data_IF_560044962069
#
_entry.id   IF_560044962069
#
_cell.length_a   1.000
_cell.length_b   1.000
_cell.length_c   1.000
_cell.angle_alpha   90.00
_cell.angle_beta   90.00
_cell.angle_gamma   90.00
#
_symmetry.space_group_name_H-M   'P 1'
#
loop_
_entity.id
_entity.type
_entity.pdbx_description
1 polymer ?
#
# COMPACT_ATOMS: atom_id res chain seq x y z
N UNK A 1 18.12 31.23 26.36
CA UNK A 1 16.69 31.46 25.42
C UNK A 1 15.94 30.56 25.56
N UNK A 2 15.05 30.78 26.50
CA UNK A 2 14.05 29.68 26.72
C UNK A 2 12.88 30.00 25.19
N UNK A 3 12.71 29.06 24.21
CA UNK A 3 11.34 29.35 23.52
C UNK A 3 10.48 29.16 24.10
N UNK A 4 9.84 30.23 24.43
CA UNK A 4 8.33 30.37 24.35
C UNK A 4 7.45 29.11 23.97
N UNK A 5 6.72 28.09 24.92
CA UNK A 5 5.91 27.62 24.19
C UNK A 5 5.18 27.95 23.58
N UNK A 6 4.71 28.14 21.86
CA UNK A 6 3.43 28.97 21.23
C UNK A 6 2.37 28.25 21.87
N UNK A 7 1.54 28.86 22.46
CA UNK A 7 0.48 28.61 23.39
C UNK A 7 -0.29 28.37 21.92
N UNK A 8 -1.45 27.27 22.11
CA UNK A 8 -2.46 26.49 21.39
C UNK A 8 -3.69 27.69 21.57
N UNK A 9 -3.59 28.76 21.96
CA UNK A 9 -4.70 29.86 21.97
C UNK A 9 -4.10 30.81 20.49
N UNK A 10 -3.16 30.64 20.31
CA UNK A 10 -2.42 31.71 19.08
C UNK A 10 -2.76 31.28 18.08
N UNK A 11 -2.92 29.57 17.76
CA UNK A 11 -3.22 29.21 16.67
C UNK A 11 -4.28 28.68 15.85
N UNK A 12 -4.90 29.00 14.99
CA UNK A 12 -6.39 29.07 14.23
C UNK A 12 -6.50 27.63 13.74
N UNK A 13 -7.24 27.07 14.38
CA UNK A 13 -7.57 25.47 13.51
C UNK A 13 -8.09 25.67 12.02
N UNK A 14 -8.44 26.38 11.85
CA UNK A 14 -9.22 26.80 10.32
C UNK A 14 -8.25 27.01 9.42
N UNK A 15 -6.43 27.21 9.94
CA UNK A 15 -5.27 27.26 9.22
C UNK A 15 -4.97 25.74 8.64
N UNK A 16 -5.29 24.75 9.61
CA UNK A 16 -4.70 23.48 9.03
C UNK A 16 -5.58 22.83 8.12
N UNK A 17 -7.32 23.14 7.60
CA UNK A 17 -7.87 22.91 6.61
C UNK A 17 -6.55 23.32 5.15
N UNK A 18 -6.10 24.43 4.75
CA UNK A 18 -5.66 25.31 4.28
C UNK A 18 -4.22 24.66 3.86
N UNK A 19 -3.43 24.43 5.08
CA UNK A 19 -2.28 23.36 5.44
C UNK A 19 -2.75 21.78 4.63
N UNK A 20 -3.33 21.25 5.13
CA UNK A 20 -4.13 19.80 4.62
C UNK A 20 -4.04 20.12 2.80
N UNK A 21 -4.83 21.10 2.04
CA UNK A 21 -5.02 21.50 0.22
C UNK A 21 -4.07 21.75 0.20
N UNK A 22 -3.34 22.34 0.69
CA UNK A 22 -1.75 22.92 -0.11
C UNK A 22 -0.88 21.91 -0.16
N UNK A 23 -1.37 21.17 0.80
CA UNK A 23 0.18 19.76 0.77
C UNK A 23 -0.92 18.97 0.00
N UNK A 24 -1.92 18.55 -0.20
CA UNK A 24 -2.11 17.36 -1.42
C UNK A 24 -2.24 18.13 -2.72
N UNK A 25 -2.37 19.11 -2.99
CA UNK A 25 -2.39 19.91 -4.52
C UNK A 25 -0.94 20.60 -4.76
N UNK A 26 -0.04 20.22 -3.70
CA UNK A 26 1.03 21.17 -4.04
C UNK A 26 0.86 22.77 -4.77
N UNK A 27 0.09 23.01 -5.27
CA UNK A 27 -0.21 24.54 -5.65
C UNK A 27 -1.09 25.22 -4.66
N UNK A 28 -0.68 26.21 -4.54
CA UNK A 28 -2.40 27.23 -3.60
C UNK A 28 -3.07 27.52 -4.83
N UNK A 29 -2.88 27.65 -5.82
CA UNK A 29 -3.73 28.03 -7.16
C UNK A 29 -5.30 26.94 -6.70
N UNK A 30 -4.57 25.67 -6.96
CA UNK A 30 -5.62 24.37 -7.12
C UNK A 30 -6.25 24.06 -5.60
N UNK A 31 -5.28 24.53 -4.69
CA UNK A 31 -6.08 24.37 -3.34
C UNK A 31 -7.07 25.30 -3.23
N UNK A 32 -7.11 26.73 -3.54
CA UNK A 32 -7.84 27.89 -3.13
C UNK A 32 -9.09 27.57 -4.57
N UNK A 33 -8.95 26.82 -5.51
CA UNK A 33 -10.21 26.01 -6.55
C UNK A 33 -11.11 25.01 -5.65
N UNK A 34 -10.58 24.78 -4.40
CA UNK A 34 -10.70 23.34 -3.73
C UNK A 34 -11.60 23.73 -2.70
N UNK A 35 -11.08 24.68 -2.12
CA UNK A 35 -11.63 25.31 -1.07
C UNK A 35 -12.84 26.56 -1.18
N UNK A 36 -13.02 26.97 -2.48
CA UNK A 36 -13.56 28.38 -3.01
C UNK A 36 -13.04 29.22 -2.05
N UNK A 37 -12.27 29.30 -2.04
CA UNK A 37 -11.69 30.75 -2.04
C UNK A 37 -10.12 31.22 -2.80
N UNK A 38 -10.42 32.73 -2.39
CA UNK A 38 -9.29 33.19 -3.16
C UNK A 38 -7.10 32.54 -3.09
N UNK A 39 -6.87 32.95 -4.01
CA UNK A 39 -4.94 32.40 -4.07
C UNK A 39 -4.55 33.17 -2.70
N UNK A 40 -4.94 34.77 -3.10
CA UNK A 40 -4.06 35.00 -1.64
C UNK A 40 -4.67 35.50 -0.45
N UNK A 41 -6.17 34.53 -0.24
CA UNK A 41 -6.53 33.60 1.44
C UNK A 41 -5.41 32.60 1.97
N UNK A 42 -5.52 31.89 0.68
CA UNK A 42 -4.46 30.40 0.75
C UNK A 42 -3.37 31.28 1.17
N UNK A 43 -2.35 31.90 0.60
CA UNK A 43 -1.30 32.18 0.67
C UNK A 43 -0.70 32.92 2.46
N UNK A 44 -2.05 33.70 2.59
CA UNK A 44 -2.26 34.04 4.04
C UNK A 44 -2.41 33.67 5.26
N UNK A 45 -3.01 32.60 4.89
CA UNK A 45 -3.46 31.37 5.88
C UNK A 45 -2.05 30.41 6.07
N UNK A 46 -1.91 30.01 4.91
CA UNK A 46 -0.47 29.48 5.19
C UNK A 46 0.99 30.03 6.05
N UNK A 47 0.89 31.40 5.97
CA UNK A 47 1.84 32.70 6.43
C UNK A 47 1.70 32.61 7.94
N UNK A 48 0.39 32.57 8.12
CA UNK A 48 -0.31 33.05 9.61
C UNK A 48 -0.24 31.37 10.53
N UNK A 49 -0.44 30.20 9.48
CA UNK A 49 -0.11 29.23 10.21
C UNK A 49 1.46 29.02 10.94
N UNK A 50 2.20 29.18 9.75
CA UNK A 50 3.68 29.29 9.82
C UNK A 50 4.11 30.13 10.68
N UNK A 51 4.09 31.35 10.76
CA UNK A 51 4.01 32.32 11.83
C UNK A 51 3.52 32.41 13.73
N UNK A 52 2.18 31.45 13.54
CA UNK A 52 2.05 31.22 14.91
C UNK A 52 2.77 29.83 15.21
N UNK A 53 3.50 29.04 14.25
CA UNK A 53 4.56 28.03 14.76
C UNK A 53 5.56 28.40 15.02
N UNK A 54 6.09 29.28 14.48
CA UNK A 54 7.55 29.62 14.27
C UNK A 54 8.15 29.05 13.61
N UNK A 55 7.96 28.09 12.34
CA UNK A 55 8.58 27.36 11.44
C UNK A 55 8.04 27.45 10.17
N UNK A 56 8.99 27.52 8.82
CA UNK A 56 8.32 26.90 7.61
C UNK A 56 7.70 25.51 7.59
N UNK A 57 6.31 25.73 7.05
CA UNK A 57 6.12 24.25 6.32
C UNK A 57 6.21 23.67 4.97
N UNK A 58 6.24 24.92 3.98
CA UNK A 58 6.56 24.54 2.78
C UNK A 58 8.00 25.59 2.18
N UNK A 59 8.56 24.74 1.39
CA UNK A 59 9.31 25.64 0.30
C UNK A 59 8.55 25.47 -0.82
N UNK A 60 9.12 26.91 -1.01
CA UNK A 60 8.37 27.53 -2.65
C UNK A 60 9.39 26.87 -4.02
N UNK A 61 9.10 26.10 -4.43
CA UNK A 61 10.05 25.60 -5.67
C UNK A 61 9.24 25.91 -6.98
N UNK A 62 10.30 27.20 -7.92
CA UNK A 62 10.07 27.07 -9.42
C UNK A 62 9.09 25.82 -9.57
N UNK A 63 9.40 25.00 -9.97
CA UNK A 63 9.09 23.80 -10.80
C UNK A 63 8.57 22.94 -9.89
N UNK A 64 8.22 22.67 -8.77
CA UNK A 64 7.36 21.68 -7.81
C UNK A 64 6.30 22.11 -7.12
N UNK A 65 6.10 23.65 -7.45
CA UNK A 65 5.27 24.12 -6.06
C UNK A 65 5.15 24.61 -4.48
N UNK A 66 4.66 23.97 -4.03
CA UNK A 66 4.76 23.94 -2.68
C UNK A 66 5.22 22.59 -2.16
N UNK A 67 6.10 22.84 -1.54
CA UNK A 67 7.08 21.18 -0.95
C UNK A 67 7.04 21.20 0.23
N UNK A 68 6.71 20.06 1.48
CA UNK A 68 6.86 20.12 2.45
C UNK A 68 7.93 20.32 3.18
N UNK A 69 8.28 20.89 3.97
CA UNK A 69 9.72 20.96 4.83
C UNK A 69 9.47 19.49 5.51
N UNK A 70 10.53 19.54 6.62
CA UNK A 70 10.56 18.17 7.60
C UNK A 70 9.85 18.45 8.87
N UNK A 71 9.07 19.80 8.86
CA UNK A 71 8.26 20.38 9.94
C UNK A 71 7.13 20.27 9.19
N UNK A 72 7.09 20.73 8.22
CA UNK A 72 5.55 20.59 7.46
C UNK A 72 5.62 18.68 7.27
N UNK A 73 6.25 17.64 7.04
CA UNK A 73 5.63 16.21 7.12
C UNK A 73 5.36 16.15 8.17
N UNK A 74 6.10 16.41 9.04
CA UNK A 74 5.48 16.11 10.57
C UNK A 74 3.65 16.57 11.18
N UNK A 75 3.61 17.98 10.61
CA UNK A 75 2.54 18.66 10.85
C UNK A 75 1.58 18.26 10.44
N UNK A 76 1.89 17.58 8.35
CA UNK A 76 0.86 16.50 7.74
C UNK A 76 -0.07 15.37 8.39
N UNK A 77 1.17 14.95 9.13
CA UNK A 77 0.19 13.35 9.76
C UNK A 77 -0.37 13.87 10.99
N UNK A 78 -0.31 15.00 12.10
CA UNK A 78 -1.26 15.55 12.79
C UNK A 78 -2.14 16.13 12.20
N UNK A 79 -2.54 16.89 11.53
CA UNK A 79 -3.62 17.84 10.56
C UNK A 79 -4.57 16.53 10.30
N UNK A 80 -4.07 15.57 9.62
CA UNK A 80 -4.65 14.53 8.93
C UNK A 80 -5.40 13.87 10.02
N UNK A 81 -4.98 13.40 10.88
CA UNK A 81 -5.18 12.48 11.85
C UNK A 81 -6.77 13.84 12.71
N UNK A 82 -6.72 15.27 12.72
CA UNK A 82 -7.62 16.27 13.59
C UNK A 82 -8.65 15.95 12.19
N UNK A 83 -8.39 15.95 11.28
CA UNK A 83 -9.81 15.99 10.31
C UNK A 83 -10.42 14.80 10.34
N UNK A 84 -9.37 13.52 10.88
CA UNK A 84 -9.87 12.25 10.81
C UNK A 84 -10.59 12.19 11.81
N UNK A 85 -10.80 12.90 12.95
CA UNK A 85 -11.17 12.84 14.44
C UNK A 85 -12.50 14.15 14.03
N UNK A 86 -12.62 15.12 13.33
CA UNK A 86 -13.26 16.13 12.48
C UNK A 86 -14.96 15.62 12.82
N UNK A 87 -14.38 14.62 11.60
CA UNK A 87 -14.74 13.61 10.40
C UNK A 87 -15.87 13.14 11.37
N UNK A 88 -15.26 11.91 12.53
CA UNK A 88 -16.08 10.88 13.23
C UNK A 88 -16.86 11.76 14.09
N UNK A 89 -16.30 13.01 14.61
CA UNK A 89 -17.25 13.76 15.78
C UNK A 89 -18.84 14.27 14.68
N UNK A 90 -18.25 14.62 14.15
CA UNK A 90 -19.67 14.97 12.93
C UNK A 90 -20.68 13.80 12.51
N UNK A 91 -20.42 12.65 12.38
CA UNK A 91 -20.91 11.52 12.12
C UNK A 91 -21.51 11.21 12.93
N UNK A 92 -21.03 11.22 14.30
CA UNK A 92 -21.60 10.76 15.51
C UNK A 92 -22.38 11.79 16.17
N UNK A 93 -22.41 13.20 15.63
CA UNK A 93 -23.61 14.27 16.17
C UNK A 93 -24.58 14.25 15.10
N UNK A 94 -24.45 13.97 13.56
CA UNK A 94 -25.61 14.42 13.28
C UNK A 94 -26.05 13.33 12.53
N UNK A 95 -25.87 12.22 13.13
CA UNK A 95 -26.49 10.67 13.15
C UNK A 95 -26.87 10.16 11.60
N UNK A 96 -26.55 10.76 10.94
CA UNK A 96 -26.97 10.11 9.33
C UNK A 96 -26.55 11.64 8.41
N UNK A 97 -26.07 10.95 7.15
CA UNK A 97 -25.91 11.38 5.83
C UNK A 97 -24.85 12.50 5.49
N UNK A 98 -23.26 12.59 6.59
CA UNK A 98 -22.13 13.27 6.36
C UNK A 98 -22.40 12.33 4.81
N UNK A 99 -22.02 12.50 3.53
CA UNK A 99 -21.58 12.56 2.45
C UNK A 99 -20.36 11.46 2.64
N UNK A 100 -20.51 10.56 2.13
CA UNK A 100 -19.86 8.92 2.04
C UNK A 100 -18.45 9.89 1.54
N UNK A 101 -17.84 10.41 1.94
CA UNK A 101 -15.99 11.92 1.31
C UNK A 101 -15.44 11.26 2.20
N UNK A 102 -13.64 11.61 1.81
CA UNK A 102 -12.52 11.72 2.53
C UNK A 102 -11.48 11.06 1.88
N UNK A 103 -10.52 11.36 2.45
CA UNK A 103 -9.45 10.36 1.84
C UNK A 103 -9.13 9.14 3.01
N UNK A 104 -8.48 7.82 2.19
CA UNK A 104 -7.82 6.89 3.01
C UNK A 104 -6.38 6.74 2.27
N UNK A 105 -5.22 6.25 3.21
CA UNK A 105 -4.40 6.08 2.80
C UNK A 105 -4.18 4.13 3.67
N UNK A 106 -3.94 3.46 1.96
CA UNK A 106 -3.66 2.31 2.43
C UNK A 106 -2.17 1.88 2.11
N UNK A 107 -1.72 0.75 2.88
CA UNK A 107 -0.40 0.28 2.58
C UNK A 107 -0.34 -1.22 2.21
N UNK A 108 0.33 -1.44 1.60
CA UNK A 108 0.79 -3.71 0.65
C UNK A 108 1.97 -3.98 0.64
N UNK A 109 2.13 -4.93 0.51
CA UNK A 109 2.82 -5.53 -0.22
C UNK A 109 3.15 -5.14 -1.62
N UNK A 110 4.72 -5.08 -2.14
CA UNK A 110 4.29 -4.39 -3.62
C UNK A 110 3.92 -5.09 -4.89
N UNK A 111 4.17 -6.71 -4.47
CA UNK A 111 3.35 -7.32 -5.45
C UNK A 111 1.16 -7.53 -5.27
N UNK A 112 1.07 -8.04 -3.86
CA UNK A 112 -0.18 -7.95 -3.73
C UNK A 112 -1.09 -6.28 -4.54
N UNK A 113 -0.49 -5.23 -3.71
CA UNK A 113 -0.68 -3.83 -3.86
C UNK A 113 -0.69 -3.63 -5.36
N UNK A 114 -0.05 -3.90 -6.14
CA UNK A 114 0.15 -3.45 -7.72
C UNK A 114 -0.69 -4.33 -8.63
N UNK A 115 -0.80 -6.07 -8.41
CA UNK A 115 -1.13 -6.49 -9.15
C UNK A 115 -2.54 -7.12 -8.80
N UNK A 116 -2.93 -7.19 -7.47
CA UNK A 116 -4.28 -7.45 -6.95
C UNK A 116 -4.73 -6.03 -6.35
N UNK A 117 -4.89 -5.32 -5.68
CA UNK A 117 -5.18 -4.05 -4.94
C UNK A 117 -5.60 -2.99 -5.68
N UNK A 118 -4.98 -2.68 -6.60
CA UNK A 118 -4.63 -1.92 -7.33
C UNK A 118 -6.29 -2.06 -8.25
N UNK A 119 -5.85 -3.20 -9.22
CA UNK A 119 -6.98 -3.47 -10.13
C UNK A 119 -8.38 -3.28 -9.33
N UNK A 120 -8.60 -3.89 -8.03
CA UNK A 120 -9.84 -3.89 -7.22
C UNK A 120 -10.14 -2.57 -6.54
N UNK A 121 -9.21 -1.81 -6.81
CA UNK A 121 -9.20 -0.08 -5.88
C UNK A 121 -9.99 1.01 -7.46
N UNK A 122 -9.85 0.70 -8.45
CA UNK A 122 -9.81 1.34 -9.31
C UNK A 122 -11.40 1.36 -9.59
N UNK A 123 -12.29 -0.01 -9.54
CA UNK A 123 -13.74 0.31 -9.60
C UNK A 123 -13.92 0.33 -8.03
N UNK A 124 -13.78 0.62 -6.94
CA UNK A 124 -13.71 0.92 -5.64
C UNK A 124 -14.04 2.39 -6.27
N UNK A 125 -13.05 3.13 -6.25
CA UNK A 125 -13.31 4.81 -6.74
C UNK A 125 -14.25 5.02 -7.63
N UNK A 126 -14.71 4.33 -8.73
CA UNK A 126 -15.46 4.86 -9.38
C UNK A 126 -16.60 4.54 -8.72
N UNK A 127 -17.45 3.22 -7.86
CA UNK A 127 -18.60 3.39 -7.30
C UNK A 127 -18.53 4.44 -6.00
N UNK A 128 -17.56 5.09 -5.56
CA UNK A 128 -17.58 5.86 -4.57
C UNK A 128 -16.41 7.10 -5.02
N UNK A 129 -16.87 8.20 -5.97
CA UNK A 129 -16.50 8.98 -6.56
C UNK A 129 -15.93 10.38 -5.13
N UNK A 130 -16.57 9.98 -4.27
CA UNK A 130 -16.16 11.12 -3.18
C UNK A 130 -15.21 10.91 -1.96
N UNK A 131 -15.23 9.37 -2.01
CA UNK A 131 -13.82 8.71 -1.35
C UNK A 131 -12.06 8.78 -2.76
N UNK A 132 -11.49 9.15 -2.09
CA UNK A 132 -10.24 9.51 -2.62
C UNK A 132 -8.98 8.15 -1.62
N UNK A 133 -8.23 7.50 -2.43
CA UNK A 133 -7.66 6.48 -2.23
C UNK A 133 -6.15 6.83 -2.70
N UNK A 134 -5.52 7.00 -1.24
CA UNK A 134 -3.57 6.59 -1.59
C UNK A 134 -3.15 5.16 -1.53
N UNK A 135 -3.07 4.30 -2.82
CA UNK A 135 -1.98 3.18 -2.46
C UNK A 135 -0.66 3.31 -2.35
N UNK A 136 -0.07 2.58 -1.35
CA UNK A 136 1.40 2.47 -1.15
C UNK A 136 2.09 0.92 -1.32
N UNK A 137 2.05 0.34 -2.71
CA UNK A 137 2.61 -0.78 -2.78
C UNK A 137 4.19 -1.06 -2.55
N UNK A 138 4.99 -1.01 -1.27
CA UNK A 138 5.69 -0.69 -1.17
C UNK A 138 6.76 -2.14 -0.42
N UNK A 139 8.09 -2.34 -0.85
CA UNK A 139 8.67 -3.51 -0.45
C UNK A 139 9.78 -3.43 0.71
N UNK A 140 8.89 -2.44 1.47
CA UNK A 140 9.23 -2.66 2.92
C UNK A 140 8.39 -2.56 4.16
N UNK A 141 8.33 -2.27 5.27
CA UNK A 141 7.30 -2.37 6.30
C UNK A 141 6.83 -0.46 6.15
N UNK A 142 5.31 -0.68 6.07
CA UNK A 142 4.59 0.33 6.82
C UNK A 142 4.09 0.34 8.15
N UNK A 143 4.63 1.76 8.97
CA UNK A 143 4.47 2.19 10.04
C UNK A 143 2.76 2.83 10.49
N UNK A 144 1.85 2.07 10.91
CA UNK A 144 0.33 2.38 11.36
C UNK A 144 1.19 3.65 12.83
N UNK A 145 1.79 3.36 13.70
CA UNK A 145 1.76 4.19 14.61
C UNK A 145 2.58 5.84 14.16
N UNK A 146 3.55 6.12 13.02
CA UNK A 146 3.69 6.83 12.03
C UNK A 146 2.65 7.53 11.33
N UNK A 147 1.77 6.89 11.35
CA UNK A 147 0.93 7.52 10.53
C UNK A 147 0.73 7.27 8.82
N UNK A 148 1.57 6.63 8.21
CA UNK A 148 1.83 6.61 7.27
C UNK A 148 0.81 5.99 6.62
N UNK A 149 -0.10 5.11 6.76
CA UNK A 149 -1.07 4.57 6.43
C UNK A 149 -2.60 4.31 7.35
N UNK A 150 -3.47 4.43 6.78
CA UNK A 150 -4.99 4.11 7.77
C UNK A 150 -5.03 2.45 7.83
N UNK A 151 -5.16 2.08 6.77
CA UNK A 151 -4.99 0.64 6.60
C UNK A 151 -3.79 -0.07 5.70
N UNK A 152 -3.25 -1.53 7.02
CA UNK A 152 -2.04 -1.87 5.86
C UNK A 152 -2.44 -3.42 5.69
N UNK A 153 -2.20 -3.91 4.62
CA UNK A 153 -2.00 -5.52 4.25
C UNK A 153 -0.61 -5.72 4.41
N UNK A 154 -0.08 -6.86 5.31
CA UNK A 154 1.41 -6.82 5.91
C UNK A 154 1.71 -8.28 5.54
N UNK A 155 2.10 -9.16 5.32
CA UNK A 155 2.60 -10.59 5.54
C UNK A 155 2.69 -11.30 7.08
N UNK A 156 2.90 -10.28 8.11
CA UNK A 156 2.96 -10.80 9.49
C UNK A 156 1.59 -9.93 10.45
N UNK A 157 1.22 -10.83 11.14
CA UNK A 157 0.20 -10.13 12.54
C UNK A 157 0.98 -9.11 13.02
N UNK A 158 0.39 -7.59 13.56
CA UNK A 158 1.50 -7.02 14.31
C UNK A 158 1.12 -7.24 15.84
N UNK A 159 2.46 -7.21 16.06
CA UNK A 159 2.36 -7.82 17.44
C UNK A 159 2.17 -7.26 18.75
N UNK A 160 2.12 -5.99 18.59
CA UNK A 160 1.45 -4.91 19.24
C UNK A 160 0.76 -3.42 19.33
N UNK A 161 -0.30 -3.06 19.68
CA UNK A 161 -0.68 -1.40 19.09
C UNK A 161 -2.47 -1.89 19.58
N UNK A 162 -3.39 -0.64 19.59
CA UNK A 162 -4.54 -0.69 19.69
C UNK A 162 -4.72 -0.62 17.74
N UNK A 163 -4.80 -1.78 17.52
CA UNK A 163 -5.13 -2.38 15.94
C UNK A 163 -6.71 -3.11 16.16
N UNK A 164 -6.92 -3.36 14.78
CA UNK A 164 -8.12 -3.84 14.19
C UNK A 164 -7.65 -4.91 13.60
N UNK A 165 -6.67 -6.00 13.67
CA UNK A 165 -6.81 -7.28 12.72
C UNK A 165 -7.34 -8.01 12.74
N UNK A 166 -7.34 -8.97 11.23
CA UNK A 166 -7.97 -9.83 11.03
C UNK A 166 -7.02 -10.55 9.79
N UNK A 167 -6.96 -11.51 9.76
CA UNK A 167 -6.61 -12.76 8.16
C UNK A 167 -7.33 -12.20 7.16
N UNK A 168 -6.53 -11.63 6.30
CA UNK A 168 -7.32 -11.61 4.85
C UNK A 168 -7.52 -12.55 4.18
N UNK A 169 -6.29 -13.33 3.59
CA UNK A 169 -6.40 -14.61 3.06
C UNK A 169 -5.09 -15.18 2.99
N UNK A 170 -4.99 -16.49 2.53
CA UNK A 170 -4.45 -17.19 2.45
C UNK A 170 -3.86 -17.07 0.66
N UNK A 171 -2.61 -17.14 0.44
CA UNK A 171 -1.97 -17.40 -1.07
C UNK A 171 -0.65 -18.02 -0.91
N UNK A 172 -0.71 -18.64 -2.73
CA UNK A 172 0.21 -19.44 -2.81
C UNK A 172 1.29 -19.11 -3.60
N UNK A 173 2.33 -19.83 -3.34
CA UNK A 173 3.54 -19.01 -4.12
C UNK A 173 4.14 -21.09 -4.71
N UNK A 174 4.26 -20.81 -6.24
CA UNK A 174 5.22 -21.86 -7.20
C UNK A 174 6.13 -21.57 -7.45
N UNK A 175 7.01 -22.61 -8.12
CA UNK A 175 8.06 -22.20 -8.74
C UNK A 175 7.45 -22.08 -10.31
N UNK A 176 7.90 -21.09 -10.82
CA UNK A 176 7.81 -20.84 -12.29
C UNK A 176 8.83 -20.18 -13.42
N UNK A 177 8.54 -20.81 -14.54
CA UNK A 177 9.47 -20.51 -15.66
C UNK A 177 9.13 -20.41 -16.96
N UNK A 178 9.42 -19.92 -18.08
CA UNK A 178 8.63 -19.82 -19.53
C UNK A 178 8.61 -20.70 -20.11
N UNK A 179 8.02 -20.90 -20.92
CA UNK A 179 8.05 -22.14 -22.34
C UNK A 179 9.16 -22.41 -22.63
N UNK A 180 9.45 -21.55 -23.11
CA UNK A 180 11.14 -21.07 -23.90
C UNK A 180 12.61 -21.41 -23.24
N UNK A 181 12.47 -21.16 -21.70
CA UNK A 181 13.66 -21.63 -20.94
C UNK A 181 13.54 -22.85 -20.67
N UNK A 182 11.89 -23.23 -20.66
CA UNK A 182 11.88 -24.71 -20.21
C UNK A 182 12.53 -25.75 -21.64
N UNK A 183 11.89 -25.18 -22.68
CA UNK A 183 12.39 -25.99 -24.20
C UNK A 183 14.12 -26.23 -24.07
N UNK A 184 14.92 -24.92 -23.94
CA UNK A 184 16.38 -24.57 -24.09
C UNK A 184 16.97 -25.33 -22.86
N UNK A 185 16.85 -26.31 -22.35
CA UNK A 185 17.61 -25.93 -20.75
C UNK A 185 16.90 -27.85 -20.61
N UNK A 186 17.82 -28.05 -19.86
CA UNK A 186 17.95 -29.91 -19.07
C UNK A 186 16.29 -30.02 -18.35
N UNK A 187 16.09 -30.68 -18.60
CA UNK A 187 14.73 -31.37 -18.47
C UNK A 187 14.31 -30.86 -16.96
N UNK A 188 13.21 -30.90 -15.79
CA UNK A 188 13.11 -30.71 -14.68
C UNK A 188 12.13 -31.67 -14.44
N UNK A 189 12.51 -32.88 -13.50
CA UNK A 189 11.50 -33.79 -13.70
C UNK A 189 11.19 -34.08 -11.92
N UNK A 190 12.20 -33.63 -11.06
CA UNK A 190 12.16 -33.78 -10.16
C UNK A 190 12.97 -32.33 -9.27
N UNK A 191 13.53 -32.22 -7.47
CA UNK A 191 13.47 -31.39 -7.07
C UNK A 191 15.40 -31.32 -7.36
N UNK A 192 15.92 -32.26 -7.71
CA UNK A 192 17.03 -32.85 -7.89
C UNK A 192 17.88 -31.99 -8.91
N UNK A 193 16.80 -32.16 -10.33
CA UNK A 193 16.87 -31.83 -11.00
C UNK A 193 17.13 -30.01 -11.27
N UNK A 194 16.70 -29.47 -10.13
CA UNK A 194 16.98 -27.74 -10.21
C UNK A 194 18.55 -27.17 -9.68
N UNK A 195 19.10 -27.88 -9.59
CA UNK A 195 20.68 -28.05 -8.73
C UNK A 195 21.53 -27.27 -10.17
N UNK A 196 20.82 -27.47 -11.37
CA UNK A 196 21.53 -27.11 -12.50
C UNK A 196 21.03 -25.90 -13.07
N UNK A 197 19.77 -25.16 -12.53
CA UNK A 197 19.14 -24.35 -13.38
C UNK A 197 19.48 -22.77 -12.17
N UNK A 198 19.70 -21.61 -13.06
CA UNK A 198 19.73 -20.20 -11.93
C UNK A 198 18.39 -19.78 -11.74
N UNK A 199 18.64 -19.63 -10.18
CA UNK A 199 17.46 -18.41 -9.63
C UNK A 199 16.88 -17.37 -9.73
N UNK A 200 16.35 -17.04 -9.79
CA UNK A 200 15.80 -15.12 -9.53
C UNK A 200 15.10 -15.27 -8.20
N UNK A 201 15.99 -14.87 -6.74
CA UNK A 201 14.71 -14.74 -5.41
C UNK A 201 15.20 -13.36 -4.65
N UNK A 202 14.89 -13.26 -3.62
CA UNK A 202 14.93 -12.42 -2.90
C UNK A 202 16.91 -12.01 -2.40
N UNK A 203 17.17 -10.58 -1.83
CA UNK A 203 18.28 -10.71 -1.98
C UNK A 203 17.97 -10.38 -0.14
N UNK A 204 18.56 -11.54 0.63
CA UNK A 204 18.51 -12.52 1.69
C UNK A 204 18.33 -11.06 2.91
N UNK A 205 19.89 -10.67 3.13
CA UNK A 205 19.97 -9.66 3.90
C UNK A 205 19.19 -8.50 3.87
N UNK A 206 18.37 -8.00 3.22
CA UNK A 206 17.32 -7.01 2.99
C UNK A 206 15.48 -7.02 3.03
N UNK A 207 15.39 -8.57 3.41
CA UNK A 207 14.38 -9.06 3.10
C UNK A 207 13.48 -8.60 4.47
N UNK A 208 12.39 -7.80 4.03
CA UNK A 208 11.41 -7.34 5.09
C UNK A 208 10.72 -7.64 5.77
N UNK A 209 10.88 -9.36 6.05
CA UNK A 209 9.89 -10.61 6.66
C UNK A 209 10.53 -11.88 6.27
N UNK A 210 10.45 -12.27 7.19
CA UNK A 210 10.98 -13.73 6.78
C UNK A 210 10.28 -14.93 6.38
N UNK A 211 9.83 -14.27 6.23
CA UNK A 211 8.60 -15.14 5.32
C UNK A 211 8.12 -14.65 3.74
N UNK A 212 9.52 -14.55 3.20
CA UNK A 212 9.92 -13.85 1.81
C UNK A 212 11.20 -15.15 1.87
N UNK A 213 11.83 -15.73 2.95
CA UNK A 213 13.16 -16.41 3.36
C UNK A 213 12.87 -17.57 2.73
N UNK A 214 12.18 -17.88 1.56
CA UNK A 214 11.61 -19.43 1.50
C UNK A 214 12.51 -20.23 0.47
N UNK A 215 13.24 -19.69 -0.62
CA UNK A 215 14.32 -20.34 -1.35
C UNK A 215 14.73 -21.49 -0.53
N UNK A 216 15.20 -20.91 0.07
CA UNK A 216 17.29 -21.83 0.84
C UNK A 216 16.20 -22.73 1.80
N UNK A 217 14.77 -23.01 2.43
CA UNK A 217 14.20 -23.79 2.82
C UNK A 217 13.87 -25.18 1.66
N UNK A 218 13.37 -24.28 0.56
CA UNK A 218 12.46 -25.45 -0.34
C UNK A 218 13.82 -26.58 -0.99
N UNK A 219 15.04 -25.49 -1.25
CA UNK A 219 15.53 -25.60 -2.73
C UNK A 219 17.53 -25.50 -2.03
N UNK A 220 17.31 -26.18 -1.13
CA UNK A 220 19.34 -26.00 -0.36
C UNK A 220 19.96 -25.97 -1.63
N UNK A 221 21.23 -24.83 -1.59
CA UNK A 221 22.18 -24.94 -2.47
C UNK A 221 21.28 -24.34 -3.56
N UNK A 222 20.33 -23.59 -3.82
CA UNK A 222 19.70 -23.00 -5.21
C UNK A 222 20.78 -22.25 -5.51
N UNK A 223 20.99 -22.08 -6.93
CA UNK A 223 22.27 -20.80 -7.54
C UNK A 223 21.09 -19.82 -8.02
N UNK A 224 21.02 -18.76 -7.04
CA UNK A 224 20.45 -17.87 -7.23
C UNK A 224 21.42 -16.23 -7.77
N UNK A 225 21.18 -16.39 -9.21
CA UNK A 225 21.80 -15.47 -9.97
C UNK A 225 21.26 -14.20 -10.12
N UNK A 226 20.72 -13.57 -9.99
CA UNK A 226 19.63 -12.65 -9.84
C UNK A 226 19.01 -12.74 -8.87
N UNK A 227 18.86 -11.29 -7.92
CA UNK A 227 18.15 -11.05 -6.71
C UNK A 227 17.97 -9.90 -6.40
N UNK A 228 16.57 -9.89 -5.87
CA UNK A 228 15.87 -8.10 -5.89
C UNK A 228 14.99 -8.32 -4.42
N UNK A 229 15.00 -6.91 -4.11
CA UNK A 229 13.95 -6.57 -3.15
C UNK A 229 12.63 -7.04 -3.38
N UNK A 230 12.68 -6.31 -4.88
CA UNK A 230 11.14 -6.51 -5.43
C UNK A 230 10.57 -7.60 -5.98
N UNK A 231 9.49 -8.05 -5.53
CA UNK A 231 8.35 -9.05 -6.61
C UNK A 231 8.76 -8.78 -7.80
N UNK A 232 8.37 -7.67 -8.10
CA UNK A 232 8.04 -7.52 -9.60
C UNK A 232 8.89 -7.41 -10.42
N UNK A 233 10.27 -7.06 -9.85
CA UNK A 233 11.25 -7.25 -11.05
C UNK A 233 11.76 -8.80 -10.47
N UNK A 234 11.60 -9.46 -9.95
CA UNK A 234 11.30 -10.78 -9.74
C UNK A 234 10.82 -11.36 -11.09
N UNK A 235 9.77 -11.45 -11.04
CA UNK A 235 8.37 -11.66 -11.75
C UNK A 235 9.08 -11.17 -13.22
N UNK A 236 9.47 -9.75 -13.43
CA UNK A 236 9.63 -9.12 -14.70
C UNK A 236 11.01 -9.86 -15.75
N UNK A 237 11.63 -10.59 -14.47
CA UNK A 237 13.34 -11.24 -15.00
C UNK A 237 12.90 -12.59 -15.40
N UNK A 238 11.86 -12.74 -14.47
CA UNK A 238 11.33 -14.71 -15.29
C UNK A 238 10.98 -14.56 -15.97
N UNK A 239 10.51 -14.10 -16.70
CA UNK A 239 9.08 -13.19 -18.18
C UNK A 239 10.86 -12.84 -18.91
N UNK A 240 11.71 -12.63 -19.20
CA UNK A 240 12.93 -12.67 -19.84
C UNK A 240 13.49 -14.40 -19.90
N UNK A 241 12.81 -15.19 -19.68
CA UNK A 241 13.45 -16.48 -19.45
C UNK A 241 14.85 -16.80 -18.90
N UNK A 242 15.58 -16.24 -18.31
CA UNK A 242 16.76 -16.35 -17.87
C UNK A 242 16.81 -17.45 -16.28
N UNK A 243 15.67 -18.03 -15.99
CA UNK A 243 15.92 -18.98 -14.97
C UNK A 243 14.80 -19.14 -14.12
N UNK A 244 14.65 -19.28 -13.13
CA UNK A 244 13.56 -20.06 -12.32
C UNK A 244 13.18 -18.90 -11.30
N UNK A 245 11.66 -18.89 -11.01
CA UNK A 245 11.48 -17.94 -9.90
C UNK A 245 10.11 -18.65 -8.91
N UNK A 246 10.28 -18.38 -7.86
CA UNK A 246 9.30 -18.65 -7.14
C UNK A 246 8.60 -17.56 -6.80
N UNK A 247 7.50 -17.21 -7.43
CA UNK A 247 6.18 -16.33 -7.45
C UNK A 247 4.70 -16.63 -6.76
N UNK A 248 3.98 -15.31 -6.21
CA UNK A 248 2.88 -15.25 -5.81
C UNK A 248 2.24 -15.93 -7.06
N UNK A 249 0.97 -16.86 -7.20
CA UNK A 249 0.07 -17.12 -8.33
C UNK A 249 -0.95 -16.00 -8.37
N UNK A 250 -1.12 -15.70 -7.31
CA UNK A 250 -2.24 -13.93 -7.99
C UNK A 250 -1.64 -13.34 -9.06
N UNK A 251 -0.12 -13.23 -8.55
CA UNK A 251 0.78 -12.75 -10.10
C UNK A 251 1.21 -13.24 -11.21
N UNK A 252 1.98 -14.15 -10.77
CA UNK A 252 2.45 -15.18 -11.87
C UNK A 252 1.12 -15.66 -12.73
N UNK A 253 0.27 -16.19 -12.54
CA UNK A 253 -0.40 -17.19 -12.96
C UNK A 253 -1.37 -16.52 -14.11
N UNK A 254 -1.57 -15.32 -13.94
CA UNK A 254 -2.18 -14.02 -14.63
C UNK A 254 -1.49 -13.79 -16.23
N UNK A 255 -0.43 -14.44 -16.37
CA UNK A 255 0.38 -13.93 -17.39
C UNK A 255 0.75 -15.66 -18.16
N UNK A 256 0.42 -15.74 -19.28
CA UNK A 256 0.09 -17.48 -20.01
C UNK A 256 1.82 -17.92 -20.29
N UNK A 257 3.02 -16.82 -20.40
CA UNK A 257 4.28 -17.06 -21.06
C UNK A 257 4.82 -17.77 -19.56
N UNK A 258 4.16 -18.09 -18.26
CA UNK A 258 5.09 -18.32 -17.41
C UNK A 258 4.15 -19.92 -16.95
N UNK A 259 4.59 -20.99 -16.58
CA UNK A 259 4.36 -22.50 -16.29
C UNK A 259 5.12 -22.64 -15.17
N UNK A 260 4.00 -23.17 -14.84
CA UNK A 260 4.16 -23.71 -12.61
C UNK A 260 5.66 -24.66 -13.67
N UNK A 261 6.51 -25.26 -12.39
CA UNK A 261 7.49 -26.58 -12.46
C UNK A 261 7.19 -26.80 -11.41
N UNK A 262 7.20 -28.29 -11.78
CA UNK A 262 7.08 -29.11 -10.04
C UNK A 262 5.36 -28.46 -8.89
N UNK A 263 5.09 -28.49 -9.49
CA UNK A 263 3.69 -27.84 -8.77
C UNK A 263 3.43 -28.66 -6.86
N UNK A 264 3.52 -29.93 -7.40
CA UNK A 264 3.53 -30.60 -6.35
C UNK A 264 4.42 -31.06 -5.24
N UNK A 265 5.93 -30.14 -5.34
CA UNK A 265 6.58 -30.40 -5.21
C UNK A 265 7.35 -29.06 -4.29
N UNK A 266 7.13 -28.25 -5.41
CA UNK A 266 7.31 -26.47 -4.87
C UNK A 266 6.21 -26.04 -4.61
N UNK A 267 5.57 -25.70 -3.77
CA UNK A 267 4.60 -25.05 -3.41
C UNK A 267 4.57 -24.42 -2.11
N UNK A 268 4.50 -23.13 -1.80
CA UNK A 268 4.53 -22.55 -0.25
C UNK A 268 3.02 -21.96 0.11
N UNK A 269 2.31 -21.97 1.27
CA UNK A 269 0.99 -21.44 1.46
C UNK A 269 1.59 -20.07 2.43
N UNK A 270 1.51 -19.10 2.55
CA UNK A 270 1.66 -17.83 3.04
C UNK A 270 0.47 -16.74 3.39
N UNK A 271 -0.12 -15.83 4.25
CA UNK A 271 -1.45 -15.26 4.69
C UNK A 271 -0.88 -13.83 4.36
N UNK A 272 -1.89 -13.01 4.00
CA UNK A 272 -1.93 -11.48 4.35
C UNK A 272 -3.30 -11.46 5.26
N UNK A 273 -2.29 -10.07 5.93
CA UNK A 273 -2.89 -9.66 7.38
C UNK A 273 -3.23 -8.34 7.27
N UNK A 274 -4.82 -7.95 7.42
CA UNK A 274 -4.94 -6.79 7.11
C UNK A 274 -5.55 -6.02 8.54
N UNK A 275 -4.67 -4.97 8.77
CA UNK A 275 -4.87 -4.11 9.87
C UNK A 275 -5.23 -3.00 9.87
N UNK A 276 -5.90 -1.96 10.80
CA UNK A 276 -5.66 -0.42 11.14
C UNK A 276 -5.89 0.01 12.37
N UNK A 277 -5.84 1.29 12.74
CA UNK A 277 -6.25 1.79 13.91
C UNK A 277 -7.50 1.60 14.87
N UNK A 278 -7.60 1.18 15.63
CA UNK A 278 -9.20 1.13 16.31
C UNK A 278 -9.54 2.27 16.54
N UNK A 279 -9.48 3.50 16.45
CA UNK A 279 -9.87 4.82 16.31
C UNK A 279 -10.41 4.91 14.59
N UNK A 280 -9.46 4.54 13.64
CA UNK A 280 -10.36 4.90 12.40
C UNK A 280 -10.83 3.89 11.85
N UNK A 281 -10.94 2.54 12.69
CA UNK A 281 -12.04 1.95 12.06
C UNK A 281 -13.78 2.16 12.02
N UNK A 282 -13.88 3.16 12.80
CA UNK A 282 -15.14 3.63 13.52
C UNK A 282 -15.50 4.35 12.00
N UNK A 283 -14.99 4.69 11.39
CA UNK A 283 -14.97 5.70 9.98
C UNK A 283 -15.44 5.04 9.16
N UNK A 284 -16.68 5.50 8.28
CA UNK A 284 -17.56 4.95 7.54
C UNK A 284 -16.55 4.95 6.21
N UNK A 285 -15.76 5.33 6.15
CA UNK A 285 -15.36 5.27 4.61
C UNK A 285 -13.90 4.35 4.70
N UNK A 286 -13.40 3.86 5.77
CA UNK A 286 -12.50 2.92 6.38
C UNK A 286 -13.03 1.72 6.53
N UNK A 287 -14.40 1.92 6.77
CA UNK A 287 -15.37 0.42 7.31
C UNK A 287 -15.38 -0.20 5.73
N UNK A 288 -16.35 0.89 4.85
CA UNK A 288 -16.77 0.45 3.99
C UNK A 288 -15.35 0.00 3.16
N UNK A 289 -14.06 0.65 2.70
CA UNK A 289 -13.22 0.16 1.84
C UNK A 289 -12.53 -1.04 2.56
N UNK A 290 -12.57 -1.23 4.06
CA UNK A 290 -12.04 -2.48 4.96
C UNK A 290 -12.71 -3.78 4.29
N UNK A 291 -14.30 -3.71 4.03
CA UNK A 291 -15.35 -4.68 4.21
C UNK A 291 -14.99 -4.82 2.60
N UNK A 292 -15.24 -3.80 1.73
CA UNK A 292 -14.56 -4.19 -0.14
C UNK A 292 -13.47 -5.32 -0.03
N UNK A 293 -12.31 -4.62 0.26
CA UNK A 293 -11.03 -5.31 0.21
C UNK A 293 -11.33 -6.83 0.71
N UNK A 294 -12.11 -6.99 2.00
CA UNK A 294 -12.22 -8.25 2.52
C UNK A 294 -13.17 -9.22 1.13
N UNK A 295 -14.28 -8.86 0.99
CA UNK A 295 -14.80 -9.14 0.00
C UNK A 295 -14.38 -9.57 -1.38
N UNK A 296 -13.92 -8.89 -1.98
CA UNK A 296 -13.20 -9.05 -3.46
C UNK A 296 -11.77 -9.57 -2.85
N UNK A 297 -11.33 -9.59 -1.99
CA UNK A 297 -9.96 -10.99 -1.91
C UNK A 297 -10.95 -12.21 -1.84
N UNK A 298 -12.10 -12.53 -0.83
CA UNK A 298 -12.57 -14.12 -0.61
C UNK A 298 -13.07 -14.63 -1.80
N UNK A 299 -13.81 -13.44 -2.90
CA UNK A 299 -14.33 -14.06 -4.51
C UNK A 299 -12.88 -14.30 -5.29
N UNK A 300 -12.06 -13.75 -4.83
CA UNK A 300 -10.93 -14.27 -5.61
C UNK A 300 -9.82 -15.62 -5.22
N UNK A 301 -10.31 -15.91 -4.14
CA UNK A 301 -9.68 -17.11 -3.61
C UNK A 301 -8.72 -17.80 -4.66
N UNK A 302 -9.90 -18.36 -5.51
CA UNK A 302 -8.88 -19.32 -6.45
C UNK A 302 -7.48 -18.67 -7.03
N UNK A 303 -7.75 -17.36 -7.25
CA UNK A 303 -6.63 -16.64 -7.46
C UNK A 303 -5.28 -16.87 -6.95
N UNK A 304 -6.06 -16.64 -5.45
CA UNK A 304 -4.57 -16.20 -4.74
C UNK A 304 -3.85 -17.42 -4.63
N UNK A 305 -4.93 -18.74 -4.47
CA UNK A 305 -4.50 -19.97 -4.30
C UNK A 305 -4.11 -20.98 -5.83
N UNK A 306 -3.75 -19.99 -6.75
CA UNK A 306 -3.56 -20.50 -8.25
C UNK A 306 -4.42 -21.47 -9.14
N UNK A 307 -5.78 -21.78 -8.42
CA UNK A 307 -6.93 -22.61 -9.05
C UNK A 307 -7.29 -21.78 -10.60
N UNK A 308 -7.27 -20.36 -10.33
CA UNK A 308 -7.57 -19.57 -11.12
C UNK A 308 -6.98 -18.38 -11.68
N UNK A 309 -6.52 -18.48 -13.63
CA UNK A 309 -5.53 -17.19 -13.28
C UNK A 309 -6.66 -16.11 -13.59
N UNK A 310 -7.57 -16.23 -13.63
CA UNK A 310 -8.74 -14.97 -13.55
C UNK A 310 -9.32 -13.99 -12.15
N UNK A 311 -8.91 -13.03 -12.58
CA UNK A 311 -9.79 -11.93 -11.83
C UNK A 311 -10.76 -11.74 -11.47
N UNK A 312 -12.05 -11.86 -10.69
CA UNK A 312 -12.82 -11.50 -10.35
C UNK A 312 -13.26 -10.12 -9.64
N UNK A 313 -14.08 -9.47 -10.33
CA UNK A 313 -14.21 -7.86 -9.50
C UNK A 313 -15.77 -8.20 -9.45
N UNK A 314 -16.12 -7.61 -7.88
CA UNK A 314 -17.42 -7.08 -7.50
C UNK A 314 -17.96 -6.28 -8.65
N UNK A 315 -19.83 -6.89 -8.60
CA UNK A 315 -20.46 -6.40 -9.36
C UNK A 315 -21.29 -4.80 -8.69
N UNK A 316 -21.01 -3.73 -9.34
CA UNK A 316 -21.23 -2.50 -8.32
C UNK A 316 -22.57 -2.84 -8.64
N UNK A 317 -23.65 -2.32 -7.33
CA UNK A 317 -24.98 -2.15 -6.82
C UNK A 317 -25.37 -1.00 -7.63
#
# INVERSE_FOLDING_TARGET
>A
MQKDLTSLSSLNWDDLKFFLEVARTRKASSAAKRLNVDYTTVSRRIGSLEAALGTLLFEKSRTNGFVLTAEGQRLLSYAEAIESTLHMACEQVTGSGVALSGHVRMGCTEGFGSFFVTPQLSHFVDAYPAISVDILPLPHFISLSKREADIVIALERPEHGPYVCCKLCDYRLRLYATRDYLANHAPIRTLGDLAGHPFISYVDDLAFSSELLYLANLIPNANARLRSTSVIAQYTAALQGRGLAILPCFLAAQDPRLITVLPDEVEVTRQFWMYCREDLRKLKRITLLWDYIREVTEMNAPLMMGMSPKMAFAQQA
#
